data_IF_859819522659
#
_entry.id   IF_859819522659
#
_cell.length_a   1.000
_cell.length_b   1.000
_cell.length_c   1.000
_cell.angle_alpha   90.00
_cell.angle_beta   90.00
_cell.angle_gamma   90.00
#
_symmetry.space_group_name_H-M   'P 1'
#
loop_
_entity.id
_entity.type
_entity.pdbx_description
1 polymer ?
#
# COMPACT_ATOMS: atom_id res chain seq x y z
N UNK A 1 18.66 46.79 11.30
CA UNK A 1 17.89 46.41 12.58
C UNK A 1 16.88 45.38 11.94
N UNK A 2 16.75 44.50 12.98
CA UNK A 2 16.24 43.34 12.49
C UNK A 2 14.54 43.58 12.71
N UNK A 3 13.65 43.33 11.55
CA UNK A 3 12.40 42.93 12.07
C UNK A 3 12.15 41.67 11.62
N UNK A 4 11.78 41.13 12.99
CA UNK A 4 11.09 39.77 13.11
C UNK A 4 9.61 39.43 12.10
N UNK A 5 9.60 38.17 11.41
CA UNK A 5 8.44 38.29 10.86
C UNK A 5 7.59 36.92 11.24
N UNK A 6 7.15 36.84 12.58
CA UNK A 6 6.18 35.57 13.01
C UNK A 6 4.98 35.48 12.24
N UNK A 7 5.08 34.54 11.37
CA UNK A 7 3.96 34.25 10.90
C UNK A 7 3.23 32.96 10.78
N UNK A 8 2.17 33.22 11.61
CA UNK A 8 1.61 32.01 12.23
C UNK A 8 0.59 31.13 11.13
N UNK A 9 1.23 29.91 10.99
CA UNK A 9 0.43 28.49 9.82
C UNK A 9 -0.94 28.49 10.48
N UNK A 10 -2.17 29.02 9.50
CA UNK A 10 -3.26 29.03 9.59
C UNK A 10 -3.53 27.68 9.14
N UNK A 11 -4.03 26.64 10.15
CA UNK A 11 -4.54 25.71 10.00
C UNK A 11 -6.33 26.19 9.54
N UNK A 12 -6.70 25.15 8.12
CA UNK A 12 -7.56 25.65 7.79
C UNK A 12 -8.60 24.15 8.37
N UNK A 13 -8.45 24.53 9.72
CA UNK A 13 -9.64 23.16 9.90
C UNK A 13 -11.57 23.22 9.11
N UNK A 14 -11.18 22.62 8.14
CA UNK A 14 -12.21 22.07 7.37
C UNK A 14 -13.06 20.93 8.20
N UNK A 15 -14.04 21.62 9.20
CA UNK A 15 -14.97 21.32 9.71
C UNK A 15 -15.90 20.90 8.92
N UNK A 16 -15.77 19.40 8.45
CA UNK A 16 -16.61 18.69 7.58
C UNK A 16 -17.95 18.24 8.31
N UNK A 17 -19.48 18.95 8.35
CA UNK A 17 -20.55 18.95 9.25
C UNK A 17 -21.21 17.56 8.85
N UNK A 18 -20.94 17.06 10.55
CA UNK A 18 -21.74 16.05 11.07
C UNK A 18 -23.30 16.56 10.20
N UNK A 19 -24.10 15.11 10.36
CA UNK A 19 -25.87 15.27 9.99
C UNK A 19 -26.06 15.21 8.68
N UNK A 20 -25.84 14.25 7.46
CA UNK A 20 -27.60 14.09 7.51
C UNK A 20 -27.59 12.30 7.90
N UNK A 21 -28.32 12.48 8.78
CA UNK A 21 -28.78 10.92 9.06
C UNK A 21 -30.01 10.23 8.16
N UNK A 22 -29.72 9.43 7.39
CA UNK A 22 -30.01 8.54 6.77
C UNK A 22 -30.58 7.06 7.67
N UNK A 23 -31.71 7.24 8.17
CA UNK A 23 -32.13 6.08 9.24
C UNK A 23 -32.35 4.36 8.30
N UNK A 24 -30.86 4.54 7.99
CA UNK A 24 -30.80 2.64 7.54
C UNK A 24 -29.96 2.15 8.97
N UNK A 25 -29.60 0.96 9.35
CA UNK A 25 -28.99 0.93 10.23
C UNK A 25 -27.89 0.46 9.39
N UNK A 26 -26.56 1.22 9.57
CA UNK A 26 -25.41 0.74 8.71
C UNK A 26 -24.78 -0.26 9.51
N UNK A 27 -24.42 -0.95 8.68
CA UNK A 27 -24.07 -2.33 8.34
C UNK A 27 -22.30 -2.28 9.62
N UNK A 28 -22.45 -3.47 10.01
CA UNK A 28 -21.33 -3.42 10.89
C UNK A 28 -21.03 -5.29 11.12
N UNK A 29 -19.70 -5.05 10.74
CA UNK A 29 -19.26 -6.45 10.97
C UNK A 29 -19.45 -6.56 12.68
N UNK A 30 -19.77 -7.88 12.60
CA UNK A 30 -20.18 -8.50 13.93
C UNK A 30 -19.33 -9.13 14.77
N UNK A 31 -19.28 -8.87 16.21
CA UNK A 31 -18.13 -9.65 17.67
C UNK A 31 -17.98 -10.98 16.83
N UNK A 32 -18.62 -11.80 16.11
CA UNK A 32 -18.50 -13.42 15.71
C UNK A 32 -17.52 -13.30 14.76
N UNK A 33 -17.84 -12.55 13.94
CA UNK A 33 -17.04 -12.45 12.48
C UNK A 33 -15.71 -12.01 12.69
N UNK A 34 -15.60 -10.75 13.80
CA UNK A 34 -14.37 -10.40 14.29
C UNK A 34 -13.07 -11.58 15.09
N UNK A 35 -14.13 -12.31 15.95
CA UNK A 35 -13.25 -12.94 16.08
C UNK A 35 -13.16 -14.50 15.47
N UNK A 36 -13.74 -14.86 14.44
CA UNK A 36 -13.50 -15.70 13.11
C UNK A 36 -12.06 -14.80 12.72
N UNK A 37 -11.85 -14.02 12.09
CA UNK A 37 -10.96 -13.06 11.85
C UNK A 37 -9.61 -13.22 12.15
N UNK A 38 -9.61 -12.77 13.32
CA UNK A 38 -8.72 -13.43 14.48
C UNK A 38 -7.82 -14.85 14.31
N UNK A 39 -9.33 -15.75 15.09
CA UNK A 39 -8.87 -16.98 14.83
C UNK A 39 -8.15 -17.32 13.51
N UNK A 40 -8.37 -17.22 12.37
CA UNK A 40 -7.74 -17.06 10.73
C UNK A 40 -6.41 -17.09 10.80
N UNK A 41 -6.33 -15.44 11.23
CA UNK A 41 -4.57 -14.96 11.66
C UNK A 41 -3.65 -15.43 12.39
N UNK A 42 -4.17 -16.09 13.68
CA UNK A 42 -3.55 -16.59 14.79
C UNK A 42 -3.12 -17.74 14.50
N UNK A 43 -3.78 -18.77 13.17
CA UNK A 43 -3.77 -19.96 12.94
C UNK A 43 -2.81 -20.41 11.69
N UNK A 44 -3.23 -18.92 10.55
CA UNK A 44 -2.91 -19.34 9.20
C UNK A 44 -2.12 -18.41 8.68
N UNK A 45 -2.09 -17.22 9.45
CA UNK A 45 -0.71 -15.73 9.48
C UNK A 45 0.49 -16.40 9.82
N UNK A 46 1.52 -15.49 8.93
CA UNK A 46 2.90 -15.82 8.94
C UNK A 46 2.66 -14.83 10.80
N UNK A 47 4.29 -15.39 10.80
CA UNK A 47 4.96 -14.21 12.32
C UNK A 47 4.21 -12.70 12.39
N UNK A 48 4.88 -12.35 10.72
CA UNK A 48 4.21 -10.85 10.42
C UNK A 48 2.88 -10.27 10.75
N UNK A 49 2.04 -10.84 9.91
CA UNK A 49 0.64 -10.47 9.90
C UNK A 49 -0.14 -10.98 11.33
N UNK A 50 0.30 -11.95 12.01
CA UNK A 50 -0.09 -12.10 13.56
C UNK A 50 0.56 -10.90 14.09
N UNK A 51 1.79 -10.21 14.11
CA UNK A 51 2.53 -9.22 14.75
C UNK A 51 1.89 -7.54 14.44
N UNK A 52 0.97 -7.97 13.21
CA UNK A 52 0.34 -6.73 12.59
C UNK A 52 -1.02 -6.29 13.34
N UNK A 53 -1.65 -7.47 13.38
CA UNK A 53 -2.66 -8.01 13.93
C UNK A 53 -2.92 -7.86 15.37
N UNK A 54 -2.29 -8.13 15.79
CA UNK A 54 -1.66 -8.01 17.64
C UNK A 54 -1.31 -6.34 17.79
N UNK A 55 -0.68 -5.92 16.94
CA UNK A 55 -0.28 -4.27 17.42
C UNK A 55 -1.46 -3.87 17.40
N UNK A 56 -2.43 -3.77 15.66
CA UNK A 56 -3.91 -2.93 15.72
C UNK A 56 -4.79 -2.97 16.45
N UNK A 57 -4.99 -4.21 16.78
CA UNK A 57 -6.36 -4.58 17.72
C UNK A 57 -6.53 -5.30 19.31
N UNK A 58 -4.87 -5.70 19.47
CA UNK A 58 -4.79 -6.64 20.88
C UNK A 58 -3.77 -5.86 21.56
N UNK A 59 -3.23 -4.44 21.28
CA UNK A 59 -1.88 -3.61 22.06
C UNK A 59 -0.67 -4.40 21.56
N UNK A 60 -0.33 -5.09 20.30
CA UNK A 60 0.56 -5.94 20.52
C UNK A 60 1.74 -4.41 20.20
N UNK A 61 3.33 -4.84 20.41
CA UNK A 61 4.38 -4.11 20.10
C UNK A 61 4.71 -3.71 18.71
N UNK A 62 5.55 -2.34 18.21
CA UNK A 62 5.93 -1.86 17.19
C UNK A 62 7.53 -2.94 16.65
N UNK A 63 7.98 -3.52 17.84
CA UNK A 63 9.53 -4.21 18.15
C UNK A 63 8.81 -5.82 17.72
N UNK A 64 7.62 -6.41 17.57
CA UNK A 64 7.53 -7.68 17.24
C UNK A 64 7.04 -7.58 16.17
N UNK A 65 6.76 -6.56 15.52
CA UNK A 65 6.28 -6.36 13.66
C UNK A 65 7.62 -6.22 13.36
N UNK A 66 9.25 -5.60 13.62
CA UNK A 66 10.20 -5.44 13.21
C UNK A 66 10.65 -6.89 13.31
N UNK A 67 10.90 -7.24 14.60
CA UNK A 67 11.53 -8.89 14.61
C UNK A 67 10.69 -9.51 13.94
N UNK A 68 9.57 -9.44 13.54
CA UNK A 68 8.97 -10.57 12.37
C UNK A 68 9.18 -10.09 10.94
N UNK A 69 9.81 -8.93 10.65
CA UNK A 69 10.20 -8.56 9.22
C UNK A 69 11.72 -8.57 9.22
N UNK A 70 12.20 -9.17 10.26
CA UNK A 70 14.06 -9.01 9.99
C UNK A 70 14.12 -10.08 9.27
N UNK A 71 13.67 -11.37 9.29
CA UNK A 71 13.55 -12.70 8.31
C UNK A 71 13.83 -12.39 6.81
N UNK A 72 12.75 -11.22 6.59
CA UNK A 72 12.99 -11.03 5.43
C UNK A 72 13.92 -9.98 4.28
N UNK A 73 14.43 -9.64 5.76
CA UNK A 73 15.87 -8.57 4.94
C UNK A 73 16.88 -9.84 4.89
N UNK A 74 17.37 -9.37 3.95
CA UNK A 74 18.70 -10.03 2.97
C UNK A 74 19.93 -9.55 3.30
N UNK A 75 21.02 -10.00 3.09
CA UNK A 75 22.44 -9.22 3.55
C UNK A 75 22.35 -8.03 2.81
N UNK A 76 22.31 -7.60 1.24
CA UNK A 76 22.27 -6.96 0.20
C UNK A 76 21.25 -5.29 1.11
N UNK A 77 20.53 -5.68 1.91
CA UNK A 77 19.91 -4.53 2.56
C UNK A 77 18.17 -4.58 2.46
N UNK A 78 17.98 -5.12 0.90
CA UNK A 78 16.57 -5.42 0.12
C UNK A 78 15.69 -6.48 1.36
N UNK A 79 14.60 -6.81 0.27
CA UNK A 79 13.95 -7.37 0.90
C UNK A 79 13.55 -8.44 0.18
N UNK A 80 13.10 -9.82 0.57
CA UNK A 80 12.44 -11.15 -0.41
C UNK A 80 11.73 -11.75 0.77
N UNK A 81 11.84 -13.65 -0.43
CA UNK A 81 11.63 -14.30 1.12
C UNK A 81 9.80 -13.88 1.07
N UNK A 82 9.16 -13.68 -0.19
CA UNK A 82 7.66 -14.06 -0.36
C UNK A 82 7.38 -12.89 0.47
N UNK A 83 8.11 -12.42 1.11
CA UNK A 83 6.98 -11.06 2.13
C UNK A 83 5.81 -10.27 1.31
N UNK A 84 6.43 -10.35 -0.37
CA UNK A 84 5.28 -9.69 -0.87
C UNK A 84 4.93 -11.26 -1.57
N UNK A 85 3.40 -12.11 -1.25
CA UNK A 85 3.07 -13.25 -1.00
C UNK A 85 3.05 -13.60 -2.83
N UNK A 86 3.02 -12.64 -3.81
CA UNK A 86 3.02 -13.02 -5.33
C UNK A 86 4.40 -13.37 -5.90
N UNK A 87 5.67 -13.10 -5.06
CA UNK A 87 6.83 -13.50 -5.47
C UNK A 87 7.80 -13.92 -4.87
N UNK A 88 7.86 -15.66 -5.07
CA UNK A 88 8.60 -16.61 -4.28
C UNK A 88 10.06 -16.37 -3.99
N UNK A 89 10.55 -15.59 -4.98
CA UNK A 89 12.03 -15.54 -4.91
C UNK A 89 12.46 -15.10 -3.38
N UNK A 90 13.58 -15.79 -3.23
CA UNK A 90 14.44 -15.72 -2.26
C UNK A 90 15.26 -14.36 -1.97
N UNK A 91 15.58 -14.19 -3.37
CA UNK A 91 16.49 -12.65 -3.28
C UNK A 91 15.28 -11.64 -3.10
N UNK A 92 16.27 -10.06 -3.11
CA UNK A 92 15.63 -9.08 -2.90
C UNK A 92 15.19 -8.59 -4.05
N UNK A 93 13.89 -7.65 -3.69
CA UNK A 93 13.49 -6.87 -4.95
C UNK A 93 12.52 -5.49 -4.30
N UNK A 94 12.58 -4.36 -5.05
CA UNK A 94 12.02 -3.24 -4.96
C UNK A 94 10.53 -3.69 -4.59
N UNK A 95 9.55 -4.75 -5.35
CA UNK A 95 8.46 -5.19 -4.27
C UNK A 95 7.96 -5.61 -2.91
N UNK A 96 9.28 -6.67 -2.50
CA UNK A 96 8.92 -6.63 -1.16
C UNK A 96 9.59 -5.91 -0.38
N UNK A 97 10.66 -4.75 -0.87
CA UNK A 97 10.99 -3.71 -0.31
C UNK A 97 9.96 -2.99 -0.08
N UNK A 98 9.13 -2.70 -0.61
CA UNK A 98 8.02 -1.53 -0.84
C UNK A 98 6.77 -2.10 0.75
N UNK A 99 6.90 -3.94 0.60
CA UNK A 99 5.88 -3.99 1.72
C UNK A 99 6.79 -4.03 3.00
N UNK A 100 7.85 -3.94 2.89
CA UNK A 100 8.85 -3.66 4.24
C UNK A 100 8.45 -2.18 4.92
N UNK A 101 8.86 -0.99 3.66
CA UNK A 101 8.13 0.21 4.44
C UNK A 101 6.89 0.38 4.59
N UNK A 102 5.78 -0.30 4.01
CA UNK A 102 4.50 -0.46 4.38
C UNK A 102 4.58 -0.57 5.68
N UNK A 103 4.79 -1.63 6.26
CA UNK A 103 4.95 -2.27 7.84
C UNK A 103 5.92 -1.31 8.90
N UNK A 104 7.31 -1.18 8.33
CA UNK A 104 7.96 -0.43 8.89
C UNK A 104 7.60 1.40 9.19
N UNK A 105 6.60 2.02 8.20
CA UNK A 105 5.87 3.24 8.66
C UNK A 105 5.01 2.77 9.79
N UNK A 106 3.89 2.32 9.17
CA UNK A 106 3.03 1.61 9.75
C UNK A 106 3.35 1.06 11.40
N UNK A 107 4.36 1.35 11.83
CA UNK A 107 5.09 1.03 13.37
C UNK A 107 5.82 2.05 13.77
N UNK A 108 6.23 3.49 13.02
CA UNK A 108 6.63 4.55 13.08
C UNK A 108 8.24 4.14 13.63
N UNK A 109 9.08 3.24 12.84
CA UNK A 109 10.06 3.02 12.85
C UNK A 109 11.32 4.39 12.57
N UNK A 110 11.68 4.41 12.78
CA UNK A 110 12.86 6.05 12.92
C UNK A 110 13.49 5.62 11.87
N UNK A 111 14.13 6.95 11.47
CA UNK A 111 15.05 6.68 10.22
C UNK A 111 16.31 6.10 10.68
N UNK A 112 16.99 6.55 11.57
CA UNK A 112 18.32 6.02 11.90
C UNK A 112 18.29 4.69 12.14
N UNK A 113 16.74 3.93 12.87
CA UNK A 113 17.09 2.19 12.46
C UNK A 113 18.28 1.58 11.46
N UNK A 114 18.44 0.48 11.85
CA UNK A 114 19.14 -0.57 11.02
C UNK A 114 18.70 -1.10 9.74
N UNK A 115 17.76 -1.06 10.17
CA UNK A 115 16.65 -1.96 9.09
C UNK A 115 16.24 -0.82 7.74
N UNK A 116 16.05 0.35 8.37
CA UNK A 116 15.70 1.65 7.12
C UNK A 116 17.22 1.63 6.49
N UNK A 117 18.26 1.84 7.27
CA UNK A 117 19.80 2.30 6.61
C UNK A 117 20.28 1.48 5.34
N UNK A 118 19.72 -0.23 6.08
CA UNK A 118 20.29 -0.99 4.79
C UNK A 118 19.15 -0.86 3.81
N UNK A 119 17.97 -0.76 3.88
CA UNK A 119 16.97 -0.68 2.84
C UNK A 119 17.46 0.12 1.86
N UNK A 120 17.56 1.46 2.34
CA UNK A 120 18.53 3.07 1.99
C UNK A 120 19.55 2.73 1.04
N UNK A 121 20.70 1.68 0.92
CA UNK A 121 21.25 1.44 0.86
C UNK A 121 21.25 0.16 -0.64
N UNK A 122 20.24 -0.64 -0.03
CA UNK A 122 19.35 -1.62 -1.46
C UNK A 122 18.87 -0.54 -2.40
N UNK A 123 18.88 0.23 -1.96
CA UNK A 123 17.98 1.25 -3.45
C UNK A 123 18.48 2.11 -3.82
N UNK A 124 19.33 2.55 -3.26
CA UNK A 124 20.62 3.14 -3.86
C UNK A 124 21.49 2.29 -4.71
N UNK A 125 21.59 1.19 -4.53
CA UNK A 125 21.95 0.31 -5.66
C UNK A 125 21.82 -0.66 -6.94
N UNK A 126 20.45 -0.07 -7.05
CA UNK A 126 19.80 -0.85 -7.41
C UNK A 126 18.89 -0.06 -8.68
N UNK A 127 19.31 1.27 -8.27
CA UNK A 127 18.64 2.47 -8.91
C UNK A 127 19.26 2.71 -10.41
N UNK A 128 18.52 2.07 -11.55
CA UNK A 128 19.47 2.89 -12.84
C UNK A 128 19.23 4.60 -13.49
N UNK A 129 20.43 4.80 -12.77
CA UNK A 129 20.70 6.19 -13.21
C UNK A 129 20.11 6.68 -14.72
N UNK A 130 20.70 6.12 -15.72
CA UNK A 130 20.55 6.42 -17.00
C UNK A 130 18.93 6.71 -17.05
N UNK A 131 17.77 6.20 -16.79
CA UNK A 131 15.98 5.89 -16.53
C UNK A 131 15.53 6.66 -15.24
N UNK A 132 16.14 6.99 -14.63
CA UNK A 132 15.46 7.39 -13.20
C UNK A 132 14.63 6.67 -12.55
N UNK A 133 14.97 5.02 -12.63
CA UNK A 133 14.22 3.89 -12.10
C UNK A 133 14.16 3.38 -11.45
N UNK A 134 13.57 2.71 -10.16
CA UNK A 134 13.87 1.11 -10.17
C UNK A 134 13.11 0.15 -10.75
N UNK A 135 13.95 -0.99 -11.09
CA UNK A 135 13.53 -2.49 -11.75
C UNK A 135 12.53 -3.13 -10.72
N UNK A 136 11.02 -3.31 -10.73
CA UNK A 136 10.41 -3.48 -9.50
C UNK A 136 10.71 -5.06 -8.92
N UNK A 137 11.09 -5.93 -9.82
CA UNK A 137 11.31 -7.18 -9.34
C UNK A 137 13.03 -7.16 -10.56
N UNK A 138 14.11 -8.27 -9.90
CA UNK A 138 14.79 -7.81 -10.42
C UNK A 138 14.46 -9.50 -11.42
N UNK A 139 15.39 -9.61 -12.55
CA UNK A 139 15.47 -10.55 -13.67
C UNK A 139 15.93 -12.09 -13.28
N UNK A 140 16.58 -12.28 -12.06
CA UNK A 140 16.68 -13.65 -11.43
C UNK A 140 15.18 -14.07 -11.03
N UNK A 141 14.62 -13.31 -10.31
CA UNK A 141 13.23 -13.44 -9.85
C UNK A 141 12.13 -14.34 -10.59
N UNK A 142 12.43 -14.60 -12.10
CA UNK A 142 11.62 -14.93 -13.07
C UNK A 142 11.82 -16.57 -13.03
N UNK A 143 13.05 -17.09 -12.46
CA UNK A 143 13.53 -18.43 -12.29
C UNK A 143 12.55 -18.90 -10.91
N UNK A 144 11.81 -18.20 -10.05
CA UNK A 144 11.30 -18.72 -8.63
C UNK A 144 9.86 -18.64 -8.98
N UNK A 145 8.60 -19.58 -8.56
CA UNK A 145 7.23 -19.22 -8.74
C UNK A 145 6.70 -17.54 -8.67
N UNK A 146 6.15 -17.11 -9.05
CA UNK A 146 5.37 -15.52 -9.07
C UNK A 146 3.90 -15.78 -10.15
N UNK A 147 3.87 -14.60 -9.71
CA UNK A 147 1.67 -14.27 -10.20
C UNK A 147 2.42 -13.70 -11.59
N UNK A 148 1.54 -14.45 -12.51
CA UNK A 148 1.92 -14.41 -14.08
C UNK A 148 1.84 -12.56 -14.25
N UNK A 149 1.67 -11.85 -13.51
CA UNK A 149 1.59 -10.45 -14.12
C UNK A 149 3.41 -9.92 -13.46
N UNK A 150 3.77 -10.86 -12.68
CA UNK A 150 5.41 -10.46 -12.50
C UNK A 150 6.37 -11.24 -13.87
N UNK A 151 5.75 -11.69 -14.81
CA UNK A 151 6.73 -12.55 -15.72
C UNK A 151 7.66 -11.43 -15.99
N UNK A 152 8.81 -11.75 -16.93
CA UNK A 152 9.80 -11.07 -17.03
C UNK A 152 9.91 -10.55 -18.36
N UNK A 153 8.74 -11.05 -19.66
CA UNK A 153 8.44 -10.62 -20.56
C UNK A 153 7.71 -9.75 -20.47
N UNK A 154 7.95 -8.28 -21.21
CA UNK A 154 7.50 -7.02 -21.53
C UNK A 154 6.98 -6.86 -20.33
N UNK A 155 7.73 -7.00 -18.89
CA UNK A 155 7.04 -6.28 -17.46
C UNK A 155 7.53 -4.98 -17.48
N UNK A 156 8.79 -4.15 -18.36
CA UNK A 156 9.06 -2.37 -18.27
C UNK A 156 7.56 -2.02 -18.98
N UNK A 157 6.66 -2.73 -20.29
CA UNK A 157 5.79 -1.94 -21.04
C UNK A 157 4.48 -2.26 -20.30
N UNK A 158 4.29 -3.12 -19.32
CA UNK A 158 3.17 -3.34 -18.55
C UNK A 158 3.44 -2.64 -17.27
N UNK A 159 4.36 -1.96 -17.05
CA UNK A 159 4.66 -1.08 -15.81
C UNK A 159 4.94 0.29 -16.36
N UNK A 160 4.84 0.92 -17.59
CA UNK A 160 5.15 1.86 -18.38
C UNK A 160 6.72 2.25 -18.13
N UNK A 161 7.37 1.22 -18.14
CA UNK A 161 9.08 1.52 -17.93
C UNK A 161 9.17 1.77 -16.49
N UNK A 162 8.41 1.70 -15.52
CA UNK A 162 8.16 1.98 -14.01
C UNK A 162 8.58 3.28 -13.97
N UNK A 163 7.69 4.33 -14.22
CA UNK A 163 8.15 5.66 -14.59
C UNK A 163 7.21 6.41 -13.34
N UNK A 164 5.83 5.41 -12.67
CA UNK A 164 5.31 5.92 -11.76
C UNK A 164 5.41 4.54 -10.74
N UNK A 165 4.99 3.77 -11.29
CA UNK A 165 5.23 2.18 -9.88
C UNK A 165 6.02 1.87 -10.02
N UNK A 166 7.28 1.39 -9.15
CA UNK A 166 7.34 1.92 -8.12
C UNK A 166 7.90 3.22 -7.49
N UNK A 167 8.30 3.91 -8.30
CA UNK A 167 9.16 5.61 -8.19
C UNK A 167 8.19 5.95 -7.45
N UNK A 168 6.98 6.47 -7.58
CA UNK A 168 6.46 7.03 -7.11
C UNK A 168 6.20 6.72 -4.98
N UNK A 169 5.58 5.50 -4.75
CA UNK A 169 5.67 4.65 -3.24
C UNK A 169 7.00 5.11 -2.77
N UNK A 170 8.21 4.64 -3.48
CA UNK A 170 9.44 4.95 -3.13
C UNK A 170 9.89 6.16 -2.35
N UNK A 171 9.37 7.27 -3.32
CA UNK A 171 9.76 9.00 -2.87
C UNK A 171 9.08 9.09 -1.97
N UNK A 172 8.07 8.98 -1.50
CA UNK A 172 7.33 8.59 -0.12
C UNK A 172 7.87 8.62 0.60
N UNK A 173 8.61 7.39 0.95
CA UNK A 173 10.16 7.15 1.64
C UNK A 173 11.24 7.48 1.73
N UNK A 174 11.59 7.94 0.55
CA UNK A 174 12.75 8.66 0.32
C UNK A 174 12.52 9.96 1.20
N UNK A 175 11.69 10.73 1.10
CA UNK A 175 11.52 12.25 1.30
C UNK A 175 11.10 12.09 2.84
N UNK A 176 10.27 10.54 3.88
CA UNK A 176 10.38 10.29 5.17
C UNK A 176 11.79 10.11 6.29
N UNK A 177 12.64 9.32 5.19
CA UNK A 177 13.62 8.77 5.47
C UNK A 177 14.71 9.25 5.49
N UNK A 178 15.05 10.45 4.66
CA UNK A 178 15.94 11.41 4.00
C UNK A 178 17.32 10.74 3.97
N UNK A 179 17.44 9.74 3.00
CA UNK A 179 18.78 9.23 3.07
C UNK A 179 19.83 10.05 2.25
N UNK A 180 21.10 9.98 2.71
CA UNK A 180 21.90 10.60 2.21
C UNK A 180 22.32 10.38 1.04
N UNK A 181 22.03 9.29 0.18
CA UNK A 181 22.10 8.61 -1.14
C UNK A 181 21.16 9.30 -1.83
N UNK A 182 20.41 10.03 -1.44
CA UNK A 182 19.21 10.57 -2.41
C UNK A 182 19.01 12.09 -2.06
N UNK A 183 19.72 12.86 -2.38
CA UNK A 183 19.74 14.25 -1.53
C UNK A 183 18.15 15.19 -1.98
N UNK A 184 18.33 16.01 -1.53
CA UNK A 184 17.14 16.92 -1.84
C UNK A 184 16.72 16.74 -3.06
N UNK A 185 17.94 17.58 -4.04
CA UNK A 185 17.61 17.58 -5.13
C UNK A 185 16.72 17.18 -5.94
N UNK A 186 17.63 15.82 -5.65
CA UNK A 186 17.16 14.83 -6.67
C UNK A 186 15.91 13.75 -6.39
N UNK A 187 15.82 14.02 -4.77
CA UNK A 187 14.17 13.52 -4.56
C UNK A 187 13.26 14.74 -5.44
N UNK A 188 13.80 15.70 -5.61
CA UNK A 188 12.40 16.77 -5.87
C UNK A 188 12.21 16.74 -7.71
N UNK A 189 13.92 15.97 -8.37
CA UNK A 189 13.76 16.03 -9.64
C UNK A 189 12.80 14.98 -9.75
N UNK A 190 13.05 14.06 -9.06
CA UNK A 190 12.38 12.82 -9.50
C UNK A 190 10.64 12.56 -9.19
N UNK A 191 10.70 13.33 -8.05
CA UNK A 191 8.89 13.63 -7.89
C UNK A 191 8.17 14.10 -9.13
N UNK A 192 9.08 15.35 -9.55
CA UNK A 192 9.09 16.42 -11.23
C UNK A 192 8.43 15.31 -12.06
N UNK A 193 9.33 14.20 -12.12
CA UNK A 193 9.18 13.00 -13.32
C UNK A 193 7.63 12.51 -13.11
N UNK A 194 7.21 12.04 -11.62
CA UNK A 194 6.45 11.20 -11.10
C UNK A 194 5.16 11.93 -11.87
N UNK A 195 5.17 13.83 -11.49
CA UNK A 195 3.96 14.30 -11.80
C UNK A 195 3.75 14.43 -13.47
N UNK A 196 4.41 14.22 -13.75
CA UNK A 196 4.75 14.69 -15.62
C UNK A 196 4.62 13.76 -15.73
N UNK A 197 4.75 12.18 -15.67
CA UNK A 197 4.45 10.90 -15.97
C UNK A 197 2.97 10.56 -16.24
N UNK A 198 2.01 11.08 -14.48
CA UNK A 198 0.90 11.00 -14.27
C UNK A 198 0.15 11.24 -15.87
N UNK A 199 0.76 11.76 -16.15
CA UNK A 199 -0.08 12.82 -17.32
C UNK A 199 -0.73 12.22 -18.09
N UNK A 200 0.30 11.25 -18.78
CA UNK A 200 0.43 10.12 -19.91
C UNK A 200 -0.01 8.81 -19.38
N UNK A 201 -0.28 8.69 -18.32
CA UNK A 201 -0.81 7.69 -17.69
C UNK A 201 -1.88 6.58 -18.50
N UNK A 202 -1.91 5.36 -19.18
CA UNK A 202 -2.70 4.58 -19.95
C UNK A 202 -4.39 4.43 -18.52
N UNK A 203 -4.82 3.68 -18.97
CA UNK A 203 -6.66 3.46 -18.19
C UNK A 203 -5.43 1.89 -18.05
N UNK A 204 -5.45 1.27 -18.38
CA UNK A 204 -4.49 -0.12 -18.32
C UNK A 204 -3.72 0.00 -16.70
N UNK A 205 -2.90 1.03 -16.37
CA UNK A 205 -2.19 0.93 -15.64
C UNK A 205 -2.93 2.33 -14.68
N UNK A 206 -4.01 2.34 -14.90
CA UNK A 206 -4.48 3.97 -13.87
C UNK A 206 -4.21 3.25 -12.17
N UNK A 207 -4.64 2.39 -11.94
CA UNK A 207 -4.88 1.63 -10.93
C UNK A 207 -3.81 1.58 -10.11
N UNK A 208 -2.88 1.07 -10.81
CA UNK A 208 -1.91 0.80 -9.87
C UNK A 208 -0.76 1.75 -9.70
N UNK A 209 -1.30 3.19 -10.63
CA UNK A 209 -0.41 4.66 -10.81
C UNK A 209 -1.08 5.19 -9.34
N UNK A 210 -2.25 4.86 -9.25
CA UNK A 210 -3.32 5.74 -8.12
C UNK A 210 -2.83 5.10 -6.91
N UNK A 211 -2.77 3.79 -6.93
CA UNK A 211 -2.47 2.93 -5.64
C UNK A 211 -0.93 3.24 -5.05
N UNK A 212 0.10 3.61 -5.69
CA UNK A 212 1.67 4.23 -5.81
C UNK A 212 1.73 5.59 -5.16
N UNK A 213 0.87 6.37 -6.52
CA UNK A 213 0.83 7.55 -5.68
C UNK A 213 0.05 8.35 -4.17
N UNK A 214 -1.22 7.46 -4.06
CA UNK A 214 -1.35 7.80 -2.90
C UNK A 214 -0.82 7.58 -1.65
N UNK A 215 0.01 6.22 -1.74
CA UNK A 215 1.34 6.03 -0.88
C UNK A 215 2.05 7.32 -0.51
N UNK A 216 2.33 7.69 -1.86
CA UNK A 216 3.31 8.99 -2.02
C UNK A 216 2.88 10.10 -0.88
N UNK A 217 1.72 10.30 -1.38
CA UNK A 217 0.85 11.65 -0.68
C UNK A 217 0.59 11.11 0.72
N UNK A 218 0.28 10.10 1.67
CA UNK A 218 0.02 9.08 3.10
C UNK A 218 1.49 9.76 3.41
N UNK A 219 2.62 10.06 3.09
CA UNK A 219 3.69 10.27 3.70
C UNK A 219 3.77 11.81 3.89
N UNK A 220 2.64 12.84 3.38
CA UNK A 220 2.79 14.08 4.35
C UNK A 220 4.33 14.62 4.49
N UNK A 221 5.42 14.41 3.46
CA UNK A 221 6.68 14.93 3.47
C UNK A 221 6.87 15.25 1.56
N UNK A 222 6.49 15.01 1.13
CA UNK A 222 6.52 15.47 -0.31
C UNK A 222 6.30 17.47 -0.57
N UNK A 223 6.94 18.11 -1.08
CA UNK A 223 6.76 19.51 -1.05
C UNK A 223 5.08 19.85 -1.12
N UNK A 224 4.45 20.87 -1.04
CA UNK A 224 3.24 21.21 -1.38
C UNK A 224 3.08 21.65 -2.86
N UNK A 225 3.96 22.21 -3.36
CA UNK A 225 3.86 22.61 -5.23
C UNK A 225 3.96 21.07 -5.77
N UNK A 226 4.52 19.92 -5.75
CA UNK A 226 4.81 18.57 -6.29
C UNK A 226 3.34 17.89 -5.64
N UNK A 227 3.21 17.81 -4.48
CA UNK A 227 2.02 16.66 -3.70
C UNK A 227 0.53 17.85 -3.92
N UNK A 228 0.61 18.80 -4.66
CA UNK A 228 -0.47 19.37 -4.92
C UNK A 228 -0.77 19.31 -6.34
N UNK A 229 -0.11 19.18 -7.03
CA UNK A 229 -0.04 18.86 -9.13
C UNK A 229 -0.30 17.35 -8.76
N UNK A 230 0.61 16.49 -8.03
CA UNK A 230 -0.22 14.66 -8.05
C UNK A 230 -1.74 14.60 -7.64
N UNK A 231 -1.64 15.47 -6.22
CA UNK A 231 -3.37 15.05 -5.80
C UNK A 231 -3.88 15.97 -7.07
N UNK A 232 -4.00 16.70 -7.57
CA UNK A 232 -5.11 17.47 -8.93
C UNK A 232 -5.36 16.20 -10.15
N UNK A 233 -3.75 15.45 -10.31
CA UNK A 233 -3.86 14.50 -11.47
C UNK A 233 -5.23 13.13 -10.69
N UNK A 234 -5.12 13.00 -9.48
CA UNK A 234 -5.56 11.66 -9.06
C UNK A 234 -6.63 12.10 -8.98
N UNK A 235 -7.42 12.80 -8.46
CA UNK A 235 -8.67 13.26 -7.92
C UNK A 235 -9.62 13.03 -9.44
N UNK A 236 -8.87 13.04 -10.78
CA UNK A 236 -9.14 13.08 -12.02
C UNK A 236 -8.81 11.76 -12.37
N UNK A 237 -7.95 10.87 -11.88
CA UNK A 237 -7.98 9.39 -12.01
C UNK A 237 -8.76 8.63 -11.48
N UNK A 238 -9.13 8.42 -10.47
CA UNK A 238 -9.44 8.18 -8.87
C UNK A 238 -10.65 7.65 -9.21
N UNK A 239 -11.79 8.27 -9.86
CA UNK A 239 -13.00 7.91 -9.98
C UNK A 239 -13.21 6.80 -11.66
N UNK A 240 -12.53 6.78 -12.84
CA UNK A 240 -11.91 5.77 -13.33
C UNK A 240 -10.96 4.82 -13.18
N UNK A 241 -10.32 4.96 -12.12
CA UNK A 241 -9.29 3.33 -11.92
C UNK A 241 -9.70 2.70 -11.07
N UNK A 242 -10.56 3.63 -9.93
CA UNK A 242 -11.25 2.38 -8.85
C UNK A 242 -12.81 1.86 -9.59
N UNK A 243 -12.89 1.03 -9.24
CA UNK A 243 -13.76 -0.10 -9.38
C UNK A 243 -15.22 0.34 -8.90
N UNK A 244 -16.24 0.53 -9.10
CA UNK A 244 -17.10 1.41 -8.23
C UNK A 244 -18.77 0.73 -8.43
N UNK A 245 -18.78 -0.59 -9.23
CA UNK A 245 -19.64 -1.32 -9.80
C UNK A 245 -19.33 -2.98 -8.83
N UNK A 246 -20.54 -3.18 -7.30
CA UNK A 246 -20.05 -3.92 -6.48
C UNK A 246 -19.83 -5.55 -7.44
N UNK A 247 -20.54 -5.89 -8.48
CA UNK A 247 -20.68 -7.12 -9.67
C UNK A 247 -19.50 -7.32 -10.01
N UNK A 248 -18.59 -6.82 -9.78
CA UNK A 248 -16.76 -6.45 -10.59
C UNK A 248 -16.37 -6.87 -9.48
N UNK A 249 -16.31 -6.56 -8.05
CA UNK A 249 -14.93 -6.35 -6.90
C UNK A 249 -14.61 -8.01 -6.73
N UNK A 250 -15.07 -8.89 -7.07
CA UNK A 250 -14.55 -10.47 -7.19
C UNK A 250 -13.52 -10.63 -8.34
N UNK A 251 -13.74 -9.49 -9.49
CA UNK A 251 -12.64 -9.98 -10.53
C UNK A 251 -11.51 -8.43 -10.13
N UNK A 252 -10.41 -9.25 -10.97
CA UNK A 252 -9.11 -8.15 -10.39
C UNK A 252 -9.51 -7.19 -10.86
N UNK A 253 -9.42 -6.37 -9.61
CA UNK A 253 -10.04 -4.77 -9.75
C UNK A 253 -8.95 -3.81 -8.38
N UNK A 254 -8.92 -2.64 -8.44
CA UNK A 254 -8.80 -1.88 -7.08
C UNK A 254 -10.32 -1.43 -6.58
N UNK A 255 -10.23 -1.98 -5.69
CA UNK A 255 -11.72 -1.65 -5.03
C UNK A 255 -12.03 -0.24 -4.16
N UNK A 256 -12.98 0.06 -3.96
CA UNK A 256 -12.73 1.52 -3.38
C UNK A 256 -11.86 1.60 -1.86
N UNK A 257 -12.39 0.33 -0.58
CA UNK A 257 -11.86 0.44 0.31
C UNK A 257 -10.31 0.21 0.45
N UNK A 258 -9.87 -0.34 -0.56
CA UNK A 258 -7.83 -0.50 -1.00
C UNK A 258 -7.28 1.15 -1.07
N UNK A 259 -7.82 1.49 -1.44
CA UNK A 259 -7.60 3.37 -1.96
C UNK A 259 -8.10 4.43 -0.81
N UNK A 260 -8.96 4.04 -0.43
CA UNK A 260 -9.73 4.98 0.89
C UNK A 260 -9.83 4.23 2.01
N UNK A 261 -8.84 3.95 2.63
CA UNK A 261 -8.81 3.30 3.99
C UNK A 261 -8.95 4.09 5.51
N UNK A 262 -9.54 5.59 5.12
CA UNK A 262 -9.78 6.06 6.60
C UNK A 262 -11.11 7.40 5.61
N UNK A 263 -11.83 7.87 7.01
CA UNK A 263 -12.72 8.56 6.45
C UNK A 263 -11.63 9.91 6.43
N UNK A 264 -10.46 9.87 6.45
CA UNK A 264 -10.18 10.99 6.36
C UNK A 264 -9.14 11.11 5.32
N UNK A 265 -8.82 10.22 4.07
CA UNK A 265 -9.02 10.19 2.59
C UNK A 265 -8.98 11.21 1.92
N UNK A 266 -8.42 11.59 1.25
CA UNK A 266 -8.42 13.33 0.84
C UNK A 266 -9.14 12.48 -0.70
N UNK A 267 -9.20 11.89 -1.06
CA UNK A 267 -9.95 10.81 -2.30
C UNK A 267 -11.38 10.45 -2.16
N UNK A 268 -11.53 10.23 -0.24
CA UNK A 268 -12.84 9.49 -0.19
C UNK A 268 -14.37 10.82 -1.15
N UNK A 269 -14.43 11.85 -1.36
CA UNK A 269 -15.31 13.45 -1.72
C UNK A 269 -15.23 12.67 -3.25
N UNK A 270 -14.30 11.53 -4.00
CA UNK A 270 -14.73 11.62 -5.27
C UNK A 270 -15.08 10.27 -5.71
N UNK A 271 -15.48 9.39 -4.30
CA UNK A 271 -15.98 7.98 -4.77
C UNK A 271 -16.32 7.70 -3.77
N UNK A 272 -17.13 8.51 -2.44
CA UNK A 272 -18.13 8.03 -0.94
C UNK A 272 -18.84 7.31 -1.46
N UNK A 273 -20.07 7.41 -2.32
CA UNK A 273 -20.88 6.38 -2.59
C UNK A 273 -20.69 5.11 -3.13
N UNK A 274 -19.35 5.33 -3.71
CA UNK A 274 -18.74 3.51 -3.97
C UNK A 274 -17.89 3.16 -2.70
N UNK A 275 -17.35 3.77 -1.86
CA UNK A 275 -16.56 3.43 -0.49
C UNK A 275 -18.02 2.46 0.24
N UNK A 276 -18.98 3.59 0.38
CA UNK A 276 -20.39 3.07 1.35
C UNK A 276 -20.12 1.53 0.96
N UNK A 277 -20.61 1.73 -0.41
CA UNK A 277 -21.16 0.27 -0.79
C UNK A 277 -20.03 -0.65 -0.58
N UNK A 278 -19.26 -0.36 -0.83
CA UNK A 278 -18.10 -1.09 -0.89
C UNK A 278 -17.91 -1.56 0.73
N UNK A 279 -17.86 -1.12 2.00
CA UNK A 279 -17.79 -1.19 3.01
C UNK A 279 -19.13 -2.27 3.48
N UNK A 280 -20.27 -2.48 2.98
CA UNK A 280 -21.73 -3.32 3.26
C UNK A 280 -21.03 -4.07 2.04
N UNK A 281 -20.53 -4.45 0.99
CA UNK A 281 -19.73 -5.69 0.35
C UNK A 281 -18.96 -6.35 1.21
N UNK A 282 -17.74 -5.80 1.55
CA UNK A 282 -16.90 -6.95 2.25
C UNK A 282 -17.39 -7.21 3.56
N UNK A 283 -18.28 -6.61 4.81
CA UNK A 283 -19.16 -7.14 5.87
C UNK A 283 -19.73 -8.45 5.15
N UNK A 284 -20.24 -8.56 3.80
CA UNK A 284 -21.28 -9.65 3.54
C UNK A 284 -20.52 -10.70 2.88
N UNK A 285 -19.23 -10.42 2.60
CA UNK A 285 -18.15 -11.03 1.65
C UNK A 285 -16.82 -11.56 2.89
N UNK A 286 -17.43 -11.39 3.58
CA UNK A 286 -16.27 -12.67 4.51
C UNK A 286 -16.38 -13.99 4.02
N UNK A 287 -15.56 -14.88 4.64
CA UNK A 287 -15.27 -15.83 4.29
C UNK A 287 -15.89 -16.78 5.30
N UNK A 288 -16.19 -18.03 5.52
CA UNK A 288 -16.85 -18.75 6.86
C UNK A 288 -16.00 -18.82 7.80
N UNK A 289 -14.80 -18.87 7.48
CA UNK A 289 -13.73 -18.80 8.09
C UNK A 289 -13.10 -17.76 8.85
N UNK A 290 -13.74 -16.92 8.74
CA UNK A 290 -13.36 -15.17 8.88
C UNK A 290 -12.70 -14.62 7.78
N UNK A 291 -11.62 -15.26 6.97
CA UNK A 291 -10.79 -14.16 6.47
C UNK A 291 -11.38 -13.62 4.99
N UNK A 292 -10.75 -13.11 4.18
CA UNK A 292 -11.30 -12.10 2.66
C UNK A 292 -10.52 -12.79 1.79
N UNK A 293 -10.94 -13.36 0.83
CA UNK A 293 -9.77 -13.36 -0.35
C UNK A 293 -9.52 -12.36 -1.42
N UNK A 294 -8.10 -13.14 -1.87
CA UNK A 294 -7.79 -12.12 -3.27
C UNK A 294 -9.05 -12.07 -4.14
N UNK A 295 -9.03 -11.05 -4.87
CA UNK A 295 -9.81 -11.32 -6.21
C UNK A 295 -9.03 -11.44 -7.44
N UNK A 296 -8.15 -11.74 -7.32
CA UNK A 296 -7.22 -12.85 -8.27
C UNK A 296 -6.73 -14.16 -7.98
N UNK A 297 -6.28 -15.02 -8.79
CA UNK A 297 -5.48 -16.08 -9.01
C UNK A 297 -4.16 -15.87 -9.68
N UNK A 298 -3.36 -16.87 -9.54
CA UNK A 298 -2.42 -17.13 -10.54
C UNK A 298 -2.59 -18.07 -11.70
N UNK A 299 -3.97 -18.10 -12.19
CA UNK A 299 -4.28 -18.84 -13.61
C UNK A 299 -3.73 -20.39 -13.89
N UNK A 300 -3.34 -21.49 -12.70
CA UNK A 300 -2.93 -22.38 -12.63
C UNK A 300 -1.20 -22.18 -13.42
N UNK A 301 -0.99 -20.89 -13.14
CA UNK A 301 0.77 -21.31 -12.89
C UNK A 301 1.36 -21.39 -11.85
N UNK A 302 1.90 -22.39 -11.41
CA UNK A 302 3.28 -22.63 -10.44
C UNK A 302 1.99 -23.41 -9.43
N UNK A 303 1.29 -24.44 -9.60
CA UNK A 303 -0.17 -24.79 -9.10
C UNK A 303 0.63 -25.29 -7.41
N UNK A 304 1.93 -25.74 -7.52
CA UNK A 304 2.09 -26.04 -6.19
C UNK A 304 2.53 -24.57 -4.90
N UNK A 305 2.62 -23.76 -5.92
CA UNK A 305 3.30 -22.50 -5.09
C UNK A 305 2.32 -21.87 -4.81
N UNK A 306 0.98 -21.76 -5.30
CA UNK A 306 -0.44 -20.83 -5.53
C UNK A 306 -0.71 -21.01 -3.64
N UNK A 307 -1.79 -22.08 -3.50
CA UNK A 307 -2.31 -22.39 -1.99
C UNK A 307 -1.31 -21.42 -1.06
N UNK A 308 0.21 -21.56 -0.93
CA UNK A 308 0.77 -21.06 0.21
C UNK A 308 0.64 -19.49 -0.66
N UNK A 309 0.94 -18.71 -1.20
CA UNK A 309 0.46 -17.13 -1.47
C UNK A 309 -0.43 -16.97 -1.66
N UNK A 310 -1.81 -18.11 -1.50
CA UNK A 310 -3.19 -17.27 -1.62
C UNK A 310 -3.09 -17.30 0.01
N UNK A 311 -2.90 -18.66 0.72
CA UNK A 311 -3.32 -18.40 2.25
C UNK A 311 -2.62 -16.69 2.71
N UNK A 312 -1.32 -16.97 2.56
CA UNK A 312 -0.30 -15.63 2.86
C UNK A 312 -1.29 -14.09 2.36
N UNK A 313 -1.96 -14.05 1.78
CA UNK A 313 -2.60 -12.70 0.82
C UNK A 313 -4.09 -12.73 1.51
N UNK A 314 -4.36 -13.90 1.81
CA UNK A 314 -5.82 -13.69 2.93
C UNK A 314 -5.42 -13.04 4.11
N UNK A 315 -4.38 -13.35 4.33
CA UNK A 315 -4.12 -12.94 5.79
C UNK A 315 -3.64 -11.51 5.68
N UNK A 316 -3.14 -10.92 5.18
CA UNK A 316 -2.72 -9.84 4.60
C UNK A 316 -3.94 -8.77 4.20
N UNK A 317 -5.21 -9.27 3.46
CA UNK A 317 -6.56 -8.45 2.91
C UNK A 317 -7.59 -8.86 4.13
N UNK A 318 -7.20 -9.68 4.85
CA UNK A 318 -7.87 -9.76 6.23
C UNK A 318 -7.77 -8.42 7.37
N UNK A 319 -5.92 -8.40 7.14
CA UNK A 319 -5.94 -7.19 8.24
C UNK A 319 -6.43 -5.64 7.91
N UNK A 320 -6.03 -5.43 6.23
CA UNK A 320 -6.23 -4.63 6.07
C UNK A 320 -7.82 -4.38 5.75
N UNK A 321 -8.71 -5.25 5.41
CA UNK A 321 -10.31 -5.01 5.43
C UNK A 321 -10.52 -4.41 6.87
N UNK A 322 -10.32 -5.35 7.94
CA UNK A 322 -10.22 -5.20 9.13
C UNK A 322 -10.07 -3.70 9.92
N UNK A 323 -8.70 -2.58 9.09
CA UNK A 323 -8.73 -1.85 9.56
C UNK A 323 -9.28 -0.94 9.28
N UNK A 324 -9.58 -0.94 7.31
CA UNK A 324 -10.53 0.02 6.87
C UNK A 324 -11.83 -0.01 7.71
N UNK A 325 -12.53 -1.47 8.24
CA UNK A 325 -13.86 -1.12 8.39
C UNK A 325 -13.70 -0.66 10.09
N UNK A 326 -12.75 -0.68 10.73
CA UNK A 326 -12.27 -0.21 11.90
C UNK A 326 -12.48 1.58 11.60
N UNK A 327 -11.58 2.06 10.85
CA UNK A 327 -11.25 3.01 10.71
C UNK A 327 -12.85 3.65 10.68
N UNK A 328 -13.75 3.58 9.71
CA UNK A 328 -15.17 3.95 9.47
C UNK A 328 -16.17 3.34 10.62
N UNK A 329 -16.09 3.26 11.24
CA UNK A 329 -16.59 2.56 12.73
C UNK A 329 -17.36 1.49 12.11
N UNK A 330 -17.22 0.41 11.53
CA UNK A 330 -18.42 -0.72 10.89
C UNK A 330 -17.81 -1.70 11.49
N UNK A 331 -17.47 -1.82 12.85
CA UNK A 331 -17.31 -2.70 13.76
C UNK A 331 -17.89 -2.69 14.70
N UNK A 332 -18.17 -3.99 15.33
CA UNK A 332 -19.71 -4.04 16.55
C UNK A 332 -18.15 -3.64 17.70
N UNK A 333 -18.97 -2.54 18.21
CA UNK A 333 -17.84 -2.45 20.00
C UNK A 333 -18.15 -3.31 20.89
#
# INVERSE_FOLDING_TARGET
MRISWLASAGLIVISCLTSTSMGGNVKQLSKANLGKAREFIMKQGRPLEQALYRLRFEGGSADAVRAALQDYQNPDGGFGKALEPDLRSPESSVLATLRAFQALTAVKTPPDHPMIKKAMVYLASTFDESKGVWRIIPPAAGKYPHAPWWNQEQLEQAFGGFQVLPRAELLGYLFLFDPPSFPMDRRLNLVKAVAESLENVSDAQAGLAVDSCARLYETGRVPAEYSNRIYRKLVQLVPRAVEQDPEKWKQYCLKPAWLVRTPESPFLPVIASAVERNLDYEIDNQSEDGSWLPNWNWYGAFPEAWPAAEKEWRSVLTIQTLETLQAFGRVER
#
